data_IF_686196346661
#
_entry.id   IF_686196346661
#
_cell.length_a   1.000
_cell.length_b   1.000
_cell.length_c   1.000
_cell.angle_alpha   90.00
_cell.angle_beta   90.00
_cell.angle_gamma   90.00
#
_symmetry.space_group_name_H-M   'P 1'
#
loop_
_entity.id
_entity.type
_entity.pdbx_description
1 polymer ?
#
# COMPACT_ATOMS: atom_id res chain seq x y z
N UNK A 1 -5.78 2.91 7.02
CA UNK A 1 -4.84 2.44 6.53
C UNK A 1 -3.42 2.52 7.11
N UNK A 2 -2.59 1.70 7.05
CA UNK A 2 -1.24 1.62 7.88
C UNK A 2 -0.06 2.98 7.51
N UNK A 3 -0.12 3.73 6.95
CA UNK A 3 0.85 4.25 6.05
C UNK A 3 0.21 6.13 6.20
N UNK A 4 -0.98 6.37 6.94
CA UNK A 4 -1.90 7.42 7.20
C UNK A 4 -1.96 7.83 8.65
N UNK A 5 -2.37 9.18 8.41
CA UNK A 5 -2.78 9.76 10.18
C UNK A 5 -3.94 10.51 9.91
N UNK A 6 -5.06 10.36 10.45
CA UNK A 6 -6.21 11.35 10.77
C UNK A 6 -6.64 11.75 11.75
N UNK A 7 -6.45 12.84 11.42
CA UNK A 7 -7.10 13.79 12.72
C UNK A 7 -8.65 13.86 12.73
N UNK A 8 -9.31 13.39 14.24
CA UNK A 8 -10.59 13.22 14.56
C UNK A 8 -11.19 14.37 14.36
N UNK A 9 -11.59 15.54 13.39
CA UNK A 9 -12.36 16.60 12.82
C UNK A 9 -13.25 16.58 12.76
N UNK A 10 -14.08 17.77 13.46
CA UNK A 10 -15.55 17.94 13.64
C UNK A 10 -15.93 18.24 12.19
N UNK A 11 -17.02 17.79 11.86
CA UNK A 11 -18.19 17.87 10.64
C UNK A 11 -17.26 17.29 9.79
N UNK A 12 -16.06 16.84 9.61
CA UNK A 12 -16.09 15.40 8.78
C UNK A 12 -16.07 13.84 8.62
N UNK A 13 -15.45 14.08 10.35
CA UNK A 13 -15.60 12.28 11.09
C UNK A 13 -16.55 12.18 11.91
N UNK A 14 -17.09 11.34 11.61
CA UNK A 14 -18.47 10.85 12.71
C UNK A 14 -17.73 10.73 13.94
N UNK A 15 -17.79 11.88 14.81
CA UNK A 15 -17.85 11.80 16.56
C UNK A 15 -16.60 12.85 16.57
N UNK A 16 -16.00 13.61 15.39
CA UNK A 16 -15.16 14.10 15.32
C UNK A 16 -15.00 15.02 16.83
N UNK A 17 -13.90 15.57 17.51
CA UNK A 17 -13.64 15.98 18.34
C UNK A 17 -12.38 17.25 18.23
N UNK A 18 -12.10 17.32 17.15
CA UNK A 18 -10.96 18.71 16.91
C UNK A 18 -11.82 19.61 15.93
N UNK A 19 -12.17 20.77 16.99
CA UNK A 19 -12.19 22.09 15.93
C UNK A 19 -11.89 22.36 14.76
N UNK A 20 -12.40 22.87 13.62
CA UNK A 20 -12.11 23.26 12.33
C UNK A 20 -10.98 24.09 12.17
N UNK A 21 -11.16 25.21 13.08
CA UNK A 21 -10.15 26.61 13.57
C UNK A 21 -8.45 25.69 14.29
N UNK A 22 -8.77 24.55 14.97
CA UNK A 22 -7.62 24.23 15.58
C UNK A 22 -6.36 22.69 14.56
N UNK A 23 -7.33 22.60 13.06
CA UNK A 23 -6.95 21.73 12.67
C UNK A 23 -6.00 21.84 12.37
N UNK A 24 -5.05 22.97 11.79
CA UNK A 24 -3.63 23.02 11.01
C UNK A 24 -2.70 23.03 12.07
N UNK A 25 -3.07 24.18 13.45
CA UNK A 25 -1.85 23.86 14.35
C UNK A 25 -1.43 22.55 15.03
N UNK A 26 -2.72 22.04 15.09
CA UNK A 26 -2.39 20.52 15.23
C UNK A 26 -1.55 19.63 14.62
N UNK A 27 -2.32 19.67 12.94
CA UNK A 27 -1.61 18.82 12.08
C UNK A 27 -0.03 19.36 11.53
N UNK A 28 0.55 20.35 12.40
CA UNK A 28 1.44 21.23 12.13
C UNK A 28 2.73 20.68 13.24
N UNK A 29 2.10 20.49 14.44
CA UNK A 29 2.59 20.13 15.68
C UNK A 29 2.62 18.29 15.58
N UNK A 30 2.18 18.12 15.02
CA UNK A 30 2.40 16.40 14.89
C UNK A 30 2.82 15.95 13.85
N UNK A 31 3.03 16.74 12.80
CA UNK A 31 3.88 16.46 11.23
C UNK A 31 5.68 16.77 12.25
N UNK A 32 5.92 18.04 13.00
CA UNK A 32 6.65 18.23 13.68
C UNK A 32 7.84 17.10 14.62
N UNK A 33 6.72 16.45 15.51
CA UNK A 33 6.83 15.41 16.63
C UNK A 33 7.40 14.24 15.16
N UNK A 34 6.39 14.23 14.64
CA UNK A 34 7.37 12.77 13.91
C UNK A 34 8.31 12.94 12.81
N UNK A 35 8.50 14.01 12.27
CA UNK A 35 9.92 14.02 11.59
C UNK A 35 11.20 14.35 12.77
N UNK A 36 10.76 14.93 13.91
CA UNK A 36 11.89 14.85 15.35
C UNK A 36 12.26 13.63 15.39
N UNK A 37 11.08 12.54 15.54
CA UNK A 37 10.89 10.99 16.29
C UNK A 37 12.35 10.87 15.98
N UNK A 38 12.96 10.36 17.15
CA UNK A 38 14.43 9.81 16.79
C UNK A 38 14.28 8.36 17.89
N UNK A 39 14.97 7.39 17.07
CA UNK A 39 15.37 6.09 18.13
C UNK A 39 15.86 6.56 19.03
N UNK A 40 15.55 6.20 20.53
CA UNK A 40 16.48 6.58 21.66
C UNK A 40 17.72 5.92 21.79
N UNK A 41 17.97 4.91 21.42
CA UNK A 41 19.30 3.99 20.81
C UNK A 41 19.98 4.09 19.67
N UNK A 42 19.75 4.49 19.01
CA UNK A 42 20.54 4.42 17.41
C UNK A 42 20.29 5.81 17.54
N UNK A 43 19.91 7.15 17.91
CA UNK A 43 19.48 8.37 17.63
C UNK A 43 19.41 8.99 15.95
N UNK A 44 18.95 8.01 15.14
CA UNK A 44 18.29 7.66 14.14
C UNK A 44 16.60 8.23 13.73
N UNK A 45 16.21 8.92 12.58
CA UNK A 45 15.04 8.99 12.29
C UNK A 45 14.24 7.97 12.27
N UNK A 46 13.07 7.95 12.87
CA UNK A 46 12.40 6.65 12.59
C UNK A 46 11.54 6.46 11.73
N UNK A 47 10.86 7.92 10.84
CA UNK A 47 10.33 8.08 10.03
C UNK A 47 11.52 8.88 8.31
N UNK A 48 11.13 8.21 7.19
CA UNK A 48 11.98 8.74 6.15
C UNK A 48 11.43 10.04 5.40
N UNK A 49 9.80 9.86 5.78
CA UNK A 49 8.84 10.95 5.38
C UNK A 49 7.78 11.27 5.95
N UNK A 50 7.42 12.34 6.24
CA UNK A 50 6.02 12.36 7.13
C UNK A 50 5.54 13.79 6.00
N UNK A 51 4.56 13.86 5.50
CA UNK A 51 4.19 14.46 4.27
C UNK A 51 2.81 15.19 5.13
N UNK A 52 2.59 16.43 4.62
CA UNK A 52 0.74 16.95 4.78
C UNK A 52 0.47 16.29 3.74
N UNK A 53 -1.27 16.13 3.62
CA UNK A 53 -1.91 15.47 2.58
C UNK A 53 -1.60 15.92 1.25
N UNK A 54 -1.55 17.95 1.37
CA UNK A 54 -1.04 18.60 0.07
C UNK A 54 0.17 18.46 -0.38
N UNK A 55 1.10 17.87 0.38
CA UNK A 55 2.29 17.32 -0.34
C UNK A 55 2.47 15.67 -0.96
N UNK A 56 1.90 15.09 -0.63
CA UNK A 56 1.45 13.52 -0.50
C UNK A 56 1.51 13.23 -2.07
N UNK A 57 1.09 14.27 -3.29
CA UNK A 57 1.10 13.93 -4.80
C UNK A 57 2.57 13.89 -5.07
N UNK A 58 3.57 13.93 -4.45
CA UNK A 58 4.77 13.64 -4.66
C UNK A 58 5.30 12.00 -4.43
N UNK A 59 4.29 11.69 -4.46
CA UNK A 59 4.39 9.91 -3.86
C UNK A 59 3.27 9.58 -4.01
N UNK A 60 2.72 9.67 -5.16
CA UNK A 60 1.82 9.22 -5.60
C UNK A 60 0.44 9.28 -4.70
N UNK A 61 0.17 9.83 -3.79
CA UNK A 61 -1.02 9.66 -2.96
C UNK A 61 -1.46 11.35 -2.95
N UNK A 62 -2.94 11.10 -3.59
CA UNK A 62 -3.95 12.08 -3.39
C UNK A 62 -5.35 11.97 -3.40
N UNK A 63 -6.22 12.97 -3.57
CA UNK A 63 -7.56 12.65 -3.65
C UNK A 63 -7.70 13.25 -1.95
N UNK A 64 -9.76 12.18 -2.16
CA UNK A 64 -10.64 12.89 -0.98
C UNK A 64 -10.17 11.70 0.52
N UNK A 65 -9.55 10.48 -0.30
CA UNK A 65 -9.27 9.75 0.79
C UNK A 65 -8.07 8.88 1.77
N UNK A 66 -7.12 10.74 1.21
CA UNK A 66 -6.25 10.07 1.88
C UNK A 66 -5.91 11.10 3.11
N UNK A 67 -5.53 10.14 4.35
CA UNK A 67 -4.94 10.74 5.49
C UNK A 67 -4.09 12.44 5.38
N UNK A 68 -4.39 13.07 6.81
CA UNK A 68 -3.98 14.33 7.11
C UNK A 68 -2.70 14.60 7.45
N UNK A 69 -1.93 13.64 7.62
CA UNK A 69 -0.77 13.05 7.19
C UNK A 69 -0.43 11.66 6.62
N UNK A 70 0.47 11.37 5.50
CA UNK A 70 1.36 10.26 4.98
C UNK A 70 2.46 10.27 5.07
N UNK A 71 2.60 9.22 5.55
CA UNK A 71 4.16 8.37 6.25
C UNK A 71 4.75 7.53 5.55
N UNK A 72 5.92 7.75 5.90
CA UNK A 72 6.93 6.17 5.35
C UNK A 72 8.01 5.80 6.64
N UNK A 73 7.87 4.90 7.38
CA UNK A 73 9.07 4.49 8.03
C UNK A 73 10.50 4.68 7.57
N UNK A 74 11.47 4.70 8.34
CA UNK A 74 13.12 4.27 7.61
C UNK A 74 12.83 3.26 7.99
N UNK A 75 14.11 2.88 6.67
CA UNK A 75 14.59 1.18 6.74
C UNK A 75 15.03 0.89 8.59
N UNK A 76 14.33 -0.41 9.08
CA UNK A 76 14.57 -1.04 10.39
C UNK A 76 13.51 -0.77 11.21
N UNK A 77 12.24 0.18 10.28
CA UNK A 77 11.57 0.47 11.62
C UNK A 77 9.88 0.19 11.28
N UNK A 78 9.32 -0.49 12.10
CA UNK A 78 8.06 -0.68 11.77
C UNK A 78 6.85 -0.37 12.51
N UNK A 79 5.33 -0.63 12.52
CA UNK A 79 4.69 0.06 13.33
C UNK A 79 4.15 -1.61 14.22
N UNK A 80 3.47 -1.00 15.54
CA UNK A 80 2.60 -2.42 16.30
C UNK A 80 1.73 -1.91 16.05
N UNK A 81 0.40 -2.90 16.57
CA UNK A 81 -1.15 -2.73 16.65
C UNK A 81 -1.10 -2.62 18.17
N UNK A 82 -2.29 -2.27 18.57
CA UNK A 82 -3.01 -1.69 20.32
C UNK A 82 -2.72 -3.25 21.32
N UNK A 83 -2.66 -4.50 20.15
CA UNK A 83 -2.41 -5.42 20.87
C UNK A 83 -1.42 -5.66 22.08
N UNK A 84 -0.50 -5.19 21.39
CA UNK A 84 1.20 -5.25 21.91
C UNK A 84 1.19 -4.20 23.20
N UNK A 85 0.46 -2.78 23.17
CA UNK A 85 0.49 -2.17 24.51
C UNK A 85 -0.35 -3.00 25.34
N UNK A 86 -1.88 -3.69 25.22
CA UNK A 86 -2.49 -4.28 26.37
C UNK A 86 -1.73 -5.41 26.37
N UNK A 87 0.07 -5.80 26.14
CA UNK A 87 0.36 -6.61 26.95
C UNK A 87 1.56 -5.85 27.97
N UNK A 88 1.60 -5.00 28.09
CA UNK A 88 2.56 -4.41 28.38
C UNK A 88 3.64 -3.09 28.14
N UNK A 89 3.58 -3.71 26.19
CA UNK A 89 4.67 -3.11 25.76
C UNK A 89 4.52 -1.42 26.17
N UNK A 90 5.93 -0.78 25.92
CA UNK A 90 6.21 0.38 26.70
C UNK A 90 6.99 1.06 25.59
N UNK A 91 7.54 0.32 24.40
CA UNK A 91 7.89 1.05 23.55
C UNK A 91 7.29 1.45 22.61
N UNK A 92 7.92 2.91 22.64
CA UNK A 92 7.28 3.74 21.24
C UNK A 92 8.16 3.62 19.93
N UNK A 93 9.18 3.14 19.52
CA UNK A 93 9.91 2.70 18.59
C UNK A 93 10.07 1.56 18.57
N UNK A 94 9.46 0.64 17.33
CA UNK A 94 10.02 -1.06 16.98
C UNK A 94 10.87 -1.14 16.06
N UNK A 95 12.10 -1.67 16.61
CA UNK A 95 12.94 -2.18 15.38
C UNK A 95 12.52 -3.38 14.52
N UNK A 96 12.67 -3.29 13.04
CA UNK A 96 12.40 -4.90 12.59
C UNK A 96 13.68 -4.98 11.79
N UNK A 97 14.32 -6.04 12.33
CA UNK A 97 15.89 -6.91 11.05
C UNK A 97 15.23 -7.41 9.88
N UNK A 98 14.02 -7.64 9.55
CA UNK A 98 13.77 -8.02 8.47
C UNK A 98 13.03 -7.26 7.59
N UNK A 99 12.37 -7.59 6.35
CA UNK A 99 11.18 -7.24 5.89
C UNK A 99 9.59 -6.58 6.54
N UNK A 100 9.36 -5.36 6.03
CA UNK A 100 7.82 -5.36 6.95
C UNK A 100 7.06 -5.20 5.60
N UNK A 101 5.89 -5.77 5.60
CA UNK A 101 4.79 -4.96 4.74
C UNK A 101 4.33 -3.74 4.92
N UNK A 102 3.96 -2.48 4.15
CA UNK A 102 3.03 -1.27 4.52
C UNK A 102 3.90 -0.46 4.64
N UNK A 103 4.04 0.44 5.77
CA UNK A 103 4.69 1.77 5.62
C UNK A 103 6.29 1.80 5.43
N UNK A 104 7.24 0.85 4.81
CA UNK A 104 8.31 0.77 5.11
C UNK A 104 9.03 1.18 4.01
N UNK A 105 10.94 2.07 3.68
CA UNK A 105 10.71 2.78 2.16
C UNK A 105 11.53 1.10 1.71
N UNK A 106 10.71 1.70 0.20
CA UNK A 106 10.96 0.11 -0.75
C UNK A 106 12.59 -0.59 -0.65
N UNK A 107 13.37 0.77 -0.30
CA UNK A 107 15.00 0.53 -0.65
C UNK A 107 15.23 -0.03 0.33
N UNK A 108 14.81 -0.59 1.85
CA UNK A 108 14.96 -1.15 2.54
C UNK A 108 15.64 -2.92 2.20
N UNK A 109 16.56 -3.23 2.39
CA UNK A 109 16.93 -4.33 2.16
C UNK A 109 17.94 -4.93 3.43
N UNK A 110 17.88 -6.55 3.73
CA UNK A 110 18.80 -7.17 4.64
C UNK A 110 19.54 -8.03 4.28
N UNK A 111 20.73 -8.89 4.13
CA UNK A 111 21.20 -10.28 4.09
C UNK A 111 20.23 -11.34 3.58
N UNK A 112 18.87 -11.02 4.25
CA UNK A 112 18.03 -12.37 4.28
C UNK A 112 16.50 -11.18 3.14
N UNK A 113 16.38 -10.28 3.61
CA UNK A 113 15.30 -9.96 2.99
C UNK A 113 15.06 -8.40 2.36
N UNK A 114 14.14 -8.04 1.51
CA UNK A 114 14.00 -6.88 1.04
C UNK A 114 12.84 -6.21 0.82
N UNK A 115 12.29 -5.39 0.64
CA UNK A 115 10.65 -4.73 1.25
C UNK A 115 10.41 -4.69 -0.38
N UNK A 116 11.20 -4.49 -1.69
CA UNK A 116 11.12 -4.09 -2.83
C UNK A 116 9.73 -5.00 -3.60
N UNK A 117 9.35 -4.77 -4.19
CA UNK A 117 8.62 -5.60 -4.95
C UNK A 117 9.12 -6.65 -6.41
N UNK A 118 8.69 -7.92 -6.76
CA UNK A 118 9.57 -7.88 -8.12
C UNK A 118 8.02 -8.31 -9.21
N UNK A 119 9.15 -8.25 -10.13
CA UNK A 119 8.68 -8.36 -11.06
C UNK A 119 9.23 -8.96 -12.21
N UNK A 120 8.56 -10.08 -12.75
CA UNK A 120 8.86 -11.20 -13.77
C UNK A 120 7.92 -11.21 -15.32
N UNK A 121 8.57 -10.65 -15.86
CA UNK A 121 7.74 -11.21 -17.19
C UNK A 121 8.31 -12.19 -18.00
N UNK A 122 7.26 -12.63 -18.43
CA UNK A 122 7.84 -14.15 -19.36
C UNK A 122 6.69 -14.22 -20.82
N UNK A 123 7.28 -14.04 -21.81
CA UNK A 123 6.03 -15.19 -22.98
C UNK A 123 6.46 -14.12 -23.79
N UNK A 124 5.12 -14.47 -24.67
CA UNK A 124 5.35 -13.29 -26.39
C UNK A 124 5.36 -12.27 -26.30
N UNK A 125 6.33 -11.37 -26.63
CA UNK A 125 6.76 -10.23 -27.02
C UNK A 125 6.95 -9.48 -25.68
N UNK A 126 7.76 -10.35 -25.02
CA UNK A 126 8.57 -9.86 -24.12
C UNK A 126 10.30 -10.34 -24.36
N UNK A 127 11.19 -9.09 -24.67
CA UNK A 127 12.50 -9.92 -24.24
C UNK A 127 13.04 -10.77 -23.60
N UNK A 128 13.78 -11.47 -23.65
CA UNK A 128 14.87 -12.57 -23.11
C UNK A 128 16.12 -11.45 -22.54
N UNK A 129 16.18 -12.12 -21.01
CA UNK A 129 17.70 -11.43 -20.20
C UNK A 129 17.87 -10.17 -19.78
N UNK A 130 16.30 -9.51 -20.02
CA UNK A 130 16.46 -8.01 -20.21
C UNK A 130 16.80 -8.13 -17.90
N UNK A 131 17.59 -7.39 -17.28
CA UNK A 131 17.57 -7.07 -16.12
C UNK A 131 18.11 -5.92 -15.76
N UNK A 132 17.35 -4.79 -15.75
CA UNK A 132 17.74 -3.45 -14.77
C UNK A 132 19.19 -3.45 -14.17
N UNK A 133 20.07 -2.54 -14.10
CA UNK A 133 21.00 -2.12 -12.88
C UNK A 133 19.57 -1.50 -11.90
N UNK A 134 20.48 -2.31 -10.66
CA UNK A 134 19.63 -2.14 -8.98
C UNK A 134 18.93 -0.46 -9.25
N UNK A 135 19.43 0.40 -9.21
CA UNK A 135 19.60 1.99 -9.56
C UNK A 135 18.02 2.21 -10.29
N UNK A 136 17.80 1.56 -11.83
CA UNK A 136 17.17 1.65 -12.92
C UNK A 136 16.25 1.11 -12.01
N UNK A 137 16.15 0.45 -11.00
CA UNK A 137 14.79 -0.63 -10.73
C UNK A 137 13.58 0.21 -10.21
N UNK A 138 13.89 1.15 -9.80
CA UNK A 138 12.99 2.29 -9.21
C UNK A 138 12.14 2.95 -10.11
N UNK A 139 12.45 2.93 -11.13
CA UNK A 139 11.35 3.23 -12.59
C UNK A 139 10.32 2.56 -13.02
N UNK A 140 10.46 1.41 -11.85
CA UNK A 140 9.51 0.30 -12.42
C UNK A 140 7.95 0.38 -11.10
N UNK A 141 7.16 0.97 -11.62
CA UNK A 141 6.20 0.89 -10.56
C UNK A 141 5.37 -0.25 -10.70
N UNK A 142 4.00 0.03 -9.64
CA UNK A 142 3.05 -1.42 -10.04
C UNK A 142 1.79 -1.06 -10.66
N UNK A 143 1.50 0.45 -11.13
CA UNK A 143 1.25 0.86 -11.68
C UNK A 143 1.04 0.60 -13.25
N UNK A 144 2.51 0.10 -13.83
CA UNK A 144 3.15 0.19 -15.03
C UNK A 144 2.91 -1.39 -15.11
N UNK A 145 2.06 -2.04 -14.21
CA UNK A 145 1.40 -3.02 -15.05
C UNK A 145 0.63 -3.56 -15.85
N UNK A 146 -0.88 -2.89 -15.74
CA UNK A 146 -1.72 -2.57 -16.23
C UNK A 146 -1.99 -2.12 -17.95
N UNK A 147 -1.15 -0.71 -18.08
CA UNK A 147 -0.93 -0.43 -19.49
C UNK A 147 -0.22 -1.46 -19.89
N UNK A 148 0.84 -1.95 -19.45
CA UNK A 148 1.94 -2.82 -19.71
C UNK A 148 1.28 -3.95 -20.29
N UNK A 149 0.51 -4.60 -19.74
CA UNK A 149 -0.50 -5.84 -20.30
C UNK A 149 -1.26 -5.10 -21.08
N UNK A 150 -2.08 -4.64 -21.23
CA UNK A 150 -3.00 -3.92 -21.76
C UNK A 150 -2.26 -3.99 -23.75
N UNK A 151 -1.14 -2.83 -23.64
CA UNK A 151 -0.70 -3.34 -24.95
C UNK A 151 0.03 -4.44 -25.61
N UNK A 152 0.66 -5.39 -24.21
CA UNK A 152 0.69 -6.67 -25.02
C UNK A 152 -0.27 -7.23 -25.75
N UNK A 153 -1.81 -6.92 -24.96
CA UNK A 153 -3.18 -7.93 -25.98
C UNK A 153 -3.51 -6.88 -26.83
N UNK A 154 -3.70 -5.63 -27.31
CA UNK A 154 -3.92 -4.90 -28.35
C UNK A 154 -5.33 -3.94 -28.02
N UNK A 155 -4.81 -4.04 -26.53
CA UNK A 155 -6.22 -3.32 -25.52
C UNK A 155 -5.53 -1.89 -25.33
N UNK A 156 -7.23 -1.13 -25.32
CA UNK A 156 -6.79 -0.04 -24.67
C UNK A 156 -6.74 0.10 -22.99
N UNK A 157 -5.49 0.53 -22.32
CA UNK A 157 -5.40 1.02 -20.90
C UNK A 157 -6.24 0.94 -19.91
N UNK A 158 -6.16 1.14 -18.86
CA UNK A 158 -7.83 1.37 -18.20
C UNK A 158 -7.84 2.67 -17.83
N UNK A 159 -8.75 3.61 -18.48
CA UNK A 159 -8.89 4.80 -18.64
C UNK A 159 -8.38 5.83 -17.26
N UNK A 160 -8.68 4.95 -16.19
CA UNK A 160 -7.77 5.77 -15.30
C UNK A 160 -6.14 5.35 -14.63
N UNK A 161 -5.73 4.76 -15.52
CA UNK A 161 -4.38 4.54 -15.46
C UNK A 161 -3.16 5.80 -15.30
N UNK A 162 -2.46 5.51 -14.14
CA UNK A 162 -1.04 6.56 -14.22
C UNK A 162 0.11 5.97 -14.83
N UNK A 163 0.06 4.74 -14.51
CA UNK A 163 1.26 4.27 -15.21
C UNK A 163 1.93 4.30 -16.97
N UNK A 164 2.99 3.78 -17.29
CA UNK A 164 3.77 3.95 -18.53
C UNK A 164 3.72 2.46 -18.37
N UNK A 165 4.25 2.14 -20.26
CA UNK A 165 4.13 0.78 -21.00
C UNK A 165 5.61 0.65 -20.25
N UNK A 166 5.95 -0.91 -20.26
CA UNK A 166 7.26 -0.43 -19.65
C UNK A 166 8.32 -1.32 -20.98
N UNK A 167 8.12 -0.48 -22.13
CA UNK A 167 8.88 -0.62 -23.52
C UNK A 167 10.47 -1.27 -23.35
N UNK A 168 10.84 -1.07 -22.22
CA UNK A 168 12.28 -1.59 -22.69
C UNK A 168 12.54 -3.09 -22.01
N UNK A 169 11.29 -3.77 -21.09
CA UNK A 169 10.87 -5.25 -21.73
C UNK A 169 10.41 -5.92 -22.66
N UNK A 170 9.92 -5.38 -23.45
CA UNK A 170 9.10 -5.20 -24.67
C UNK A 170 9.67 -5.83 -26.23
N UNK A 171 9.37 -6.77 -26.61
CA UNK A 171 9.89 -6.84 -28.14
C UNK A 171 9.17 -5.73 -28.75
N UNK A 172 9.26 -5.47 -30.51
CA UNK A 172 8.64 -5.03 -31.20
C UNK A 172 7.17 -5.29 -32.15
N UNK A 173 7.11 -6.45 -30.88
CA UNK A 173 6.23 -7.27 -31.24
C UNK A 173 4.75 -6.40 -31.11
N UNK A 174 3.46 -6.02 -31.75
CA UNK A 174 2.50 -5.44 -31.46
C UNK A 174 1.43 -6.29 -31.93
N UNK A 175 0.69 -6.47 -30.71
CA UNK A 175 -0.70 -7.52 -31.53
C UNK A 175 -1.84 -6.19 -31.76
N UNK A 176 -2.43 -7.14 -32.88
CA UNK A 176 -3.49 -5.80 -33.63
C UNK A 176 -4.68 -6.24 -32.21
N UNK A 177 -5.56 -5.00 -32.03
CA UNK A 177 -7.03 -5.32 -31.70
C UNK A 177 -7.77 -6.63 -31.57
N UNK A 178 -7.64 -7.63 -30.50
CA UNK A 178 -8.45 -8.34 -31.21
C UNK A 178 -10.39 -8.25 -30.95
N UNK A 179 -10.51 -9.00 -32.12
CA UNK A 179 -12.19 -8.71 -32.51
C UNK A 179 -12.64 -9.36 -31.24
N UNK A 180 -13.57 -8.15 -30.48
CA UNK A 180 -14.26 -8.19 -29.28
C UNK A 180 -15.91 -8.40 -29.44
N UNK A 181 -16.12 -10.07 -29.48
CA UNK A 181 -18.01 -10.03 -29.25
C UNK A 181 -18.00 -10.23 -27.91
N UNK A 182 -18.92 -8.80 -27.58
CA UNK A 182 -19.25 -8.73 -26.13
C UNK A 182 -20.60 -9.32 -26.22
N UNK A 183 -20.75 -10.98 -25.95
CA UNK A 183 -22.05 -11.61 -25.65
C UNK A 183 -22.33 -11.40 -24.11
N UNK A 184 -23.76 -10.94 -23.96
CA UNK A 184 -24.33 -10.92 -22.98
C UNK A 184 -24.19 -12.51 -22.08
N UNK A 185 -23.58 -13.02 -21.14
CA UNK A 185 -23.20 -13.58 -20.17
C UNK A 185 -25.18 -13.92 -19.86
N UNK A 186 -25.72 -14.27 -20.45
CA UNK A 186 -27.23 -14.11 -20.04
C UNK A 186 -27.45 -15.37 -18.84
N UNK A 187 -26.26 -15.41 -17.56
CA UNK A 187 -26.88 -15.48 -16.62
C UNK A 187 -27.50 -14.55 -15.58
N UNK A 188 -29.08 -15.40 -15.80
CA UNK A 188 -29.96 -15.05 -15.29
C UNK A 188 -29.39 -14.31 -13.57
N UNK A 189 -29.68 -13.59 -13.28
CA UNK A 189 -28.79 -13.29 -11.79
C UNK A 189 -29.93 -14.38 -11.03
N UNK A 190 -29.21 -15.51 -10.09
CA UNK A 190 -30.33 -16.19 -9.62
C UNK A 190 -30.60 -15.71 -8.05
N UNK A 191 -31.01 -15.52 -7.27
CA UNK A 191 -31.33 -15.23 -6.10
C UNK A 191 -30.65 -16.08 -5.38
N UNK A 192 -29.74 -15.72 -4.79
CA UNK A 192 -28.52 -16.82 -4.12
C UNK A 192 -29.74 -17.00 -2.85
N UNK A 193 -30.24 -18.24 -2.71
CA UNK A 193 -31.28 -18.53 -1.70
C UNK A 193 -30.62 -18.51 0.04
N UNK A 194 -31.30 -17.55 0.13
CA UNK A 194 -31.29 -17.21 1.46
C UNK A 194 -31.63 -17.90 2.30
N UNK A 195 -30.17 -19.11 2.78
CA UNK A 195 -30.23 -20.03 3.80
C UNK A 195 -30.06 -19.38 5.01
N UNK A 196 -31.13 -19.56 6.08
CA UNK A 196 -30.60 -18.82 7.71
C UNK A 196 -29.39 -19.96 7.79
N UNK A 197 -28.40 -19.06 8.07
CA UNK A 197 -27.24 -19.64 8.84
C UNK A 197 -28.12 -20.79 9.52
N UNK A 198 -27.18 -22.05 9.63
CA UNK A 198 -27.69 -22.78 10.83
C UNK A 198 -27.00 -22.51 11.69
N UNK A 199 -27.59 -22.59 13.00
CA UNK A 199 -26.85 -21.79 14.96
C UNK A 199 -25.76 -22.86 14.50
N UNK A 200 -24.49 -21.63 14.50
CA UNK A 200 -23.00 -22.72 14.76
C UNK A 200 -23.33 -23.18 16.02
N UNK A 201 -22.84 -24.78 16.21
CA UNK A 201 -22.56 -25.63 16.91
C UNK A 201 -21.61 -25.57 17.41
N UNK A 202 -21.18 -24.66 18.61
CA UNK A 202 -19.82 -24.55 19.11
C UNK A 202 -19.54 -26.22 19.31
N UNK A 203 -18.42 -27.02 18.55
CA UNK A 203 -17.50 -28.17 19.25
C UNK A 203 -16.55 -28.09 20.19
N UNK A 204 -16.52 -28.08 21.78
CA UNK A 204 -15.62 -27.92 22.13
C UNK A 204 -15.24 -26.15 22.93
N UNK A 205 -15.61 -26.09 23.95
CA UNK A 205 -14.83 -24.83 24.79
C UNK A 205 -13.68 -25.13 24.92
N UNK A 206 -12.28 -24.36 24.32
CA UNK A 206 -11.43 -24.67 24.60
C UNK A 206 -10.86 -24.83 26.19
N UNK A 207 -11.84 -24.15 27.03
CA UNK A 207 -11.35 -24.31 28.49
C UNK A 207 -11.43 -26.22 29.41
N UNK A 208 -11.68 -27.24 28.02
CA UNK A 208 -11.71 -28.41 28.34
C UNK A 208 -10.12 -28.92 28.10
N UNK A 209 -9.50 -28.69 28.44
CA UNK A 209 -8.02 -29.40 27.91
C UNK A 209 -7.54 -29.48 29.60
N UNK A 210 -7.81 -30.93 30.21
CA UNK A 210 -7.84 -31.41 31.44
C UNK A 210 -5.74 -31.82 31.17
#
# INVERSE_FOLDING_TARGET
AQNHLWINLEGRDEGGIVPPDEYHALRSEILAAMRDLKDPETGEHVFAFALPREDAPVVGLWGPYIGDIVYCYAGGYRWSGPEVLRLGEERIVFPCGGGNHGPMIPTYETDVASVMGALFLVGPGVRSGVQPPKDEQARVCTTDVAPTLAYLLGIDAPAQNEGRVLREFLTDLHNERPPRTLRRTARAIRPRRTRKPRPITLQGDVTDEV
#
